data_IF_543923965787
#
_entry.id   IF_543923965787
#
_cell.length_a   1.000
_cell.length_b   1.000
_cell.length_c   1.000
_cell.angle_alpha   90.00
_cell.angle_beta   90.00
_cell.angle_gamma   90.00
#
_symmetry.space_group_name_H-M   'P 1'
#
loop_
_entity.id
_entity.type
_entity.pdbx_description
1 polymer ?
#
# COMPACT_ATOMS: atom_id res chain seq x y z
N UNK A 1 -26.91 34.07 -19.47
CA UNK A 1 -25.78 34.29 -18.29
C UNK A 1 -26.35 34.62 -16.93
N UNK A 2 -25.95 33.95 -16.19
CA UNK A 2 -26.34 33.38 -14.79
C UNK A 2 -27.12 34.81 -14.14
N UNK A 3 -28.20 35.53 -14.34
CA UNK A 3 -28.56 36.93 -13.70
C UNK A 3 -28.88 35.97 -11.99
N UNK A 4 -27.87 35.95 -11.26
CA UNK A 4 -27.75 35.15 -9.83
C UNK A 4 -27.65 36.47 -8.68
N UNK A 5 -28.14 36.50 -8.05
CA UNK A 5 -28.26 37.05 -6.57
C UNK A 5 -26.94 36.74 -5.62
N UNK A 6 -26.23 37.61 -5.02
CA UNK A 6 -24.89 37.21 -4.04
C UNK A 6 -25.32 35.48 -3.53
N UNK A 7 -26.32 35.61 -2.78
CA UNK A 7 -26.66 34.05 -1.95
C UNK A 7 -26.74 33.01 -3.49
N UNK A 8 -27.21 32.76 -4.75
CA UNK A 8 -27.12 32.34 -5.46
C UNK A 8 -25.73 31.69 -5.62
N UNK A 9 -24.55 32.36 -5.78
CA UNK A 9 -23.38 32.57 -5.74
C UNK A 9 -22.53 31.55 -4.99
N UNK A 10 -22.54 31.96 -3.97
CA UNK A 10 -22.78 31.35 -2.45
C UNK A 10 -22.60 29.30 -2.71
N UNK A 11 -24.13 29.40 -2.70
CA UNK A 11 -24.39 27.92 -2.77
C UNK A 11 -23.31 27.07 -3.92
N UNK A 12 -23.28 27.80 -5.22
CA UNK A 12 -22.67 27.21 -6.73
C UNK A 12 -21.27 26.87 -6.45
N UNK A 13 -20.57 27.86 -5.37
CA UNK A 13 -19.24 27.61 -4.88
C UNK A 13 -19.45 26.72 -4.17
N UNK A 14 -19.94 26.00 -3.42
CA UNK A 14 -19.44 24.52 -2.36
C UNK A 14 -19.66 24.28 -3.58
N UNK A 15 -20.52 23.73 -4.67
CA UNK A 15 -20.80 22.55 -5.18
C UNK A 15 -19.85 22.12 -6.04
N UNK A 16 -19.36 23.37 -6.22
CA UNK A 16 -18.14 23.28 -7.78
C UNK A 16 -17.33 22.57 -6.87
N UNK A 17 -16.57 23.14 -5.74
CA UNK A 17 -15.55 22.77 -4.84
C UNK A 17 -15.50 21.28 -4.51
N UNK A 18 -16.88 20.65 -3.88
CA UNK A 18 -17.30 19.39 -4.07
C UNK A 18 -16.70 18.78 -4.68
N UNK A 19 -17.41 18.75 -5.99
CA UNK A 19 -17.24 18.26 -7.09
C UNK A 19 -15.87 17.68 -7.88
N UNK A 20 -14.89 19.03 -8.21
CA UNK A 20 -13.65 19.26 -8.11
C UNK A 20 -12.81 18.36 -7.20
N UNK A 21 -13.20 18.55 -6.25
CA UNK A 21 -12.30 17.79 -4.98
C UNK A 21 -12.79 16.08 -5.05
N UNK A 22 -14.04 15.24 -5.18
CA UNK A 22 -14.29 13.98 -5.40
C UNK A 22 -13.76 13.51 -6.39
N UNK A 23 -13.25 14.58 -7.61
CA UNK A 23 -12.81 14.10 -9.25
C UNK A 23 -11.61 13.98 -9.35
N UNK A 24 -10.33 14.86 -8.31
CA UNK A 24 -9.11 15.24 -8.02
C UNK A 24 -9.07 13.48 -7.17
N UNK A 25 -9.74 13.28 -6.11
CA UNK A 25 -9.51 12.24 -5.05
C UNK A 25 -10.10 10.98 -5.97
N UNK A 26 -10.97 10.77 -7.02
CA UNK A 26 -10.87 9.61 -7.44
C UNK A 26 -9.71 9.65 -8.71
N UNK A 27 -8.93 10.22 -8.94
CA UNK A 27 -7.76 10.55 -9.79
C UNK A 27 -6.54 9.63 -8.95
N UNK A 28 -6.74 10.77 -7.98
CA UNK A 28 -5.58 10.21 -7.41
C UNK A 28 -5.45 8.97 -6.69
N UNK A 29 -6.57 8.52 -6.30
CA UNK A 29 -6.85 6.79 -5.74
C UNK A 29 -6.60 5.83 -6.52
N UNK A 30 -6.59 6.38 -8.51
CA UNK A 30 -6.41 5.47 -9.06
C UNK A 30 -4.98 5.29 -9.35
N UNK A 31 -4.41 7.10 -9.55
CA UNK A 31 -2.88 6.82 -9.35
C UNK A 31 -2.27 6.07 -8.32
N UNK A 32 -2.75 6.07 -7.20
CA UNK A 32 -2.32 5.20 -6.14
C UNK A 32 -2.17 3.56 -6.33
N UNK A 33 -3.36 3.35 -7.11
CA UNK A 33 -3.78 1.85 -7.69
C UNK A 33 -2.76 1.71 -8.55
N UNK A 34 -2.85 2.28 -9.27
CA UNK A 34 -1.50 2.27 -10.54
C UNK A 34 0.00 1.68 -9.96
N UNK A 35 0.38 2.69 -8.61
CA UNK A 35 1.70 2.27 -7.79
C UNK A 35 1.20 1.51 -6.25
N UNK A 36 0.39 0.90 -6.66
CA UNK A 36 -0.25 -0.25 -5.12
C UNK A 36 0.83 -1.34 -4.92
N UNK A 37 2.02 -1.17 -5.67
CA UNK A 37 3.03 -2.32 -6.21
C UNK A 37 4.38 -1.58 -4.84
N UNK A 38 4.04 -0.58 -4.09
CA UNK A 38 4.63 -0.84 -3.01
C UNK A 38 4.69 -0.64 -2.07
N UNK A 39 5.06 -2.75 -2.07
CA UNK A 39 5.30 -3.36 -0.88
C UNK A 39 6.48 -3.31 -1.97
N UNK A 40 7.85 -3.25 -1.50
CA UNK A 40 9.35 -2.67 -1.96
C UNK A 40 9.74 -4.06 -1.77
N UNK A 41 9.99 -4.83 -2.60
CA UNK A 41 10.75 -6.05 -2.88
C UNK A 41 11.65 -6.12 -2.21
N UNK A 42 12.19 -6.63 -0.72
CA UNK A 42 13.33 -6.72 -0.20
C UNK A 42 13.96 -8.58 -0.72
N UNK A 43 15.08 -8.31 -0.28
CA UNK A 43 15.89 -9.68 -0.66
C UNK A 43 15.92 -10.14 0.46
N UNK A 44 15.67 -11.81 0.12
CA UNK A 44 16.37 -12.65 1.57
C UNK A 44 17.61 -12.69 2.08
N UNK A 45 17.94 -12.23 3.15
CA UNK A 45 19.21 -11.97 3.62
C UNK A 45 19.74 -13.64 3.40
N UNK A 46 19.87 -14.60 3.06
CA UNK A 46 20.52 -15.82 2.92
C UNK A 46 20.36 -16.10 1.58
N UNK A 47 19.23 -16.37 0.66
CA UNK A 47 19.60 -16.73 -0.57
C UNK A 47 19.51 -15.51 -1.83
N UNK A 48 18.95 -14.13 -1.35
CA UNK A 48 18.76 -13.51 -2.55
C UNK A 48 17.37 -13.54 -3.25
N UNK A 49 16.16 -14.29 -3.49
CA UNK A 49 15.07 -14.24 -3.92
C UNK A 49 14.48 -12.98 -3.47
N UNK A 50 14.02 -12.19 -4.52
CA UNK A 50 12.89 -10.57 -4.31
C UNK A 50 11.67 -11.54 -3.29
N UNK A 51 11.32 -11.07 -2.08
CA UNK A 51 10.16 -11.38 -1.62
C UNK A 51 9.48 -10.46 -0.78
N UNK A 52 8.15 -10.15 -0.43
CA UNK A 52 7.72 -9.16 0.42
C UNK A 52 8.54 -9.04 1.79
N UNK A 53 8.37 -7.52 2.12
CA UNK A 53 9.03 -7.45 3.34
C UNK A 53 8.56 -8.02 4.56
N UNK A 54 9.09 -8.86 5.36
CA UNK A 54 8.62 -9.26 6.88
C UNK A 54 9.93 -9.03 7.48
N UNK A 55 8.75 -9.12 9.08
CA UNK A 55 10.44 -9.24 10.27
C UNK A 55 11.21 -9.58 10.39
N UNK A 56 11.78 -10.74 9.60
CA UNK A 56 12.31 -11.98 9.57
C UNK A 56 13.48 -11.57 8.28
N UNK A 57 12.74 -10.76 7.43
CA UNK A 57 13.82 -10.37 6.22
C UNK A 57 14.48 -11.79 5.51
N UNK A 58 13.63 -13.34 5.54
CA UNK A 58 14.19 -14.28 5.66
C UNK A 58 12.97 -14.95 4.50
N UNK A 59 13.11 -15.15 3.44
CA UNK A 59 12.03 -16.15 2.91
C UNK A 59 11.57 -17.41 3.77
N UNK A 60 10.28 -17.65 3.05
CA UNK A 60 9.99 -19.21 3.94
C UNK A 60 10.55 -20.23 3.77
N UNK A 61 11.19 -20.98 2.57
CA UNK A 61 12.29 -21.76 2.04
C UNK A 61 13.78 -21.42 3.19
N UNK A 62 14.08 -21.02 3.76
CA UNK A 62 15.03 -20.50 4.40
C UNK A 62 14.70 -20.65 5.68
N UNK A 63 13.62 -20.07 6.35
CA UNK A 63 13.06 -20.09 7.80
C UNK A 63 12.63 -21.56 8.04
N UNK A 64 12.42 -21.87 6.86
CA UNK A 64 11.51 -23.73 7.17
C UNK A 64 13.10 -24.61 7.19
N UNK A 65 13.89 -23.94 6.93
CA UNK A 65 15.42 -24.92 6.97
C UNK A 65 15.90 -24.63 8.64
N UNK A 66 15.69 -23.55 8.98
CA UNK A 66 16.38 -22.77 9.99
C UNK A 66 15.41 -23.69 11.41
N UNK A 67 14.27 -23.90 11.57
CA UNK A 67 13.56 -24.71 11.78
C UNK A 67 13.70 -26.17 12.12
N UNK A 68 13.90 -26.63 11.09
CA UNK A 68 14.43 -27.78 10.57
C UNK A 68 15.40 -28.51 11.48
N UNK A 69 16.22 -27.92 11.32
CA UNK A 69 17.27 -27.92 12.11
C UNK A 69 17.37 -27.71 13.85
N UNK A 70 17.11 -26.82 13.99
CA UNK A 70 16.08 -26.23 15.42
C UNK A 70 15.46 -27.32 16.36
N UNK A 71 14.92 -28.69 15.69
CA UNK A 71 13.85 -29.55 15.81
C UNK A 71 14.64 -30.34 16.06
N UNK A 72 15.77 -30.95 15.13
CA UNK A 72 17.10 -32.21 15.44
C UNK A 72 17.59 -31.90 16.64
N UNK A 73 18.26 -30.40 16.82
CA UNK A 73 18.85 -30.30 17.94
C UNK A 73 17.90 -30.43 19.63
N UNK A 74 16.54 -29.98 19.40
CA UNK A 74 15.85 -30.07 20.65
C UNK A 74 15.32 -31.35 21.07
N UNK A 75 15.41 -32.22 20.14
CA UNK A 75 14.98 -33.70 20.88
C UNK A 75 16.63 -34.69 21.43
N UNK A 76 17.66 -34.05 21.25
CA UNK A 76 18.91 -34.94 21.69
C UNK A 76 18.95 -34.21 23.14
N UNK A 77 18.14 -34.02 23.80
CA UNK A 77 18.06 -33.26 25.52
C UNK A 77 17.15 -34.12 26.49
#
# INVERSE_FOLDING_TARGET
MFTGNKISIQTGIGTAIVIAGVAVYSYLMAKIEEEKQTVGSVLCCKCGIPMAPNAANMCVKCLRYEADITEVVRVND
#
